data_IF_804191426859
#
_entry.id   IF_804191426859
#
_cell.length_a   1.000
_cell.length_b   1.000
_cell.length_c   1.000
_cell.angle_alpha   90.00
_cell.angle_beta   90.00
_cell.angle_gamma   90.00
#
_symmetry.space_group_name_H-M   'P 1'
#
loop_
_entity.id
_entity.type
_entity.pdbx_description
1 polymer ?
#
# COMPACT_ATOMS: atom_id res chain seq x y z
N UNK A 1 -5.01 14.64 65.26
CA UNK A 1 -6.06 13.96 64.63
C UNK A 1 -6.28 12.73 64.18
N UNK A 2 -4.40 11.85 64.11
CA UNK A 2 -4.78 10.89 63.67
C UNK A 2 -4.86 9.52 64.57
N UNK A 3 -5.29 10.02 65.61
CA UNK A 3 -5.24 8.86 67.06
C UNK A 3 -6.48 8.33 67.51
N UNK A 4 -7.66 9.52 67.49
CA UNK A 4 -9.01 9.32 67.71
C UNK A 4 -9.49 8.45 66.83
N UNK A 5 -9.77 8.76 65.23
CA UNK A 5 -10.52 7.28 64.87
C UNK A 5 -9.95 5.90 65.26
N UNK A 6 -8.74 6.00 65.65
CA UNK A 6 -8.72 4.17 65.77
C UNK A 6 -8.91 4.11 67.03
N UNK A 7 -9.48 4.85 68.18
CA UNK A 7 -10.11 4.63 69.50
C UNK A 7 -11.58 3.93 69.24
N UNK A 8 -12.26 4.47 68.32
CA UNK A 8 -13.51 4.51 67.82
C UNK A 8 -13.88 3.13 67.16
N UNK A 9 -12.89 2.33 66.88
CA UNK A 9 -13.51 1.12 65.84
C UNK A 9 -13.28 -0.16 67.16
N UNK A 10 -14.17 -0.94 66.91
CA UNK A 10 -13.99 -2.42 67.40
C UNK A 10 -12.69 -3.38 67.35
N UNK A 11 -12.18 -3.84 68.03
CA UNK A 11 -10.58 -4.73 68.45
C UNK A 11 -10.98 -5.76 67.09
N UNK A 12 -11.39 -6.22 66.90
CA UNK A 12 -11.50 -6.89 65.39
C UNK A 12 -11.48 -6.26 64.31
N UNK A 13 -12.07 -5.06 64.34
CA UNK A 13 -11.76 -4.01 62.61
C UNK A 13 -10.38 -3.25 62.55
N UNK A 14 -9.77 -3.28 64.54
CA UNK A 14 -8.22 -2.76 64.20
C UNK A 14 -7.26 -3.92 63.53
N UNK A 15 -7.32 -4.76 64.35
CA UNK A 15 -6.68 -5.75 64.19
C UNK A 15 -6.48 -6.64 62.27
N UNK A 16 -8.05 -6.29 61.68
CA UNK A 16 -8.30 -6.38 60.20
C UNK A 16 -7.16 -5.40 59.61
N UNK A 17 -7.56 -4.45 60.02
CA UNK A 17 -6.75 -3.01 59.21
C UNK A 17 -5.23 -3.07 59.81
N UNK A 18 -4.81 -3.49 60.46
CA UNK A 18 -3.24 -3.48 61.41
C UNK A 18 -2.60 -4.54 59.93
N UNK A 19 -3.26 -5.48 60.10
CA UNK A 19 -3.14 -7.09 59.22
C UNK A 19 -3.26 -6.63 57.27
N UNK A 20 -4.03 -5.64 57.01
CA UNK A 20 -4.22 -5.65 55.47
C UNK A 20 -2.88 -4.29 55.72
N UNK A 21 -2.60 -3.47 56.57
CA UNK A 21 -1.49 -2.70 56.68
C UNK A 21 -0.05 -3.52 56.71
N UNK A 22 -0.34 -4.62 57.42
CA UNK A 22 1.41 -5.17 56.75
C UNK A 22 1.22 -5.60 56.02
N UNK A 23 0.56 -6.59 55.62
CA UNK A 23 0.48 -7.20 54.03
C UNK A 23 0.72 -6.25 53.18
N UNK A 24 -0.02 -4.97 52.99
CA UNK A 24 0.44 -3.74 51.80
C UNK A 24 1.96 -3.45 52.32
N UNK A 25 2.43 -3.23 53.47
CA UNK A 25 3.50 -3.13 53.93
C UNK A 25 4.87 -4.00 52.94
N UNK A 26 4.35 -4.95 53.43
CA UNK A 26 4.98 -6.66 52.82
C UNK A 26 5.46 -6.53 51.54
N UNK A 27 4.20 -6.71 50.45
CA UNK A 27 3.87 -6.37 49.54
C UNK A 27 4.99 -5.44 48.91
N UNK A 28 4.75 -4.14 49.21
CA UNK A 28 5.49 -2.88 48.50
C UNK A 28 6.72 -3.25 49.22
N UNK A 29 7.68 -3.95 50.68
CA UNK A 29 8.55 -4.15 50.13
C UNK A 29 9.60 -4.78 49.61
N UNK A 30 8.77 -6.21 49.19
CA UNK A 30 8.97 -7.12 47.99
C UNK A 30 8.89 -6.77 46.81
N UNK A 31 7.99 -5.57 45.93
CA UNK A 31 7.70 -5.02 44.97
C UNK A 31 9.18 -4.13 44.81
N UNK A 32 9.73 -3.37 45.96
CA UNK A 32 10.78 -2.19 45.90
C UNK A 32 12.08 -3.20 45.31
N UNK A 33 12.15 -4.46 46.41
CA UNK A 33 13.26 -5.28 46.06
C UNK A 33 13.78 -5.61 44.78
N UNK A 34 12.26 -6.11 43.91
CA UNK A 34 12.06 -6.44 42.62
C UNK A 34 12.44 -5.21 42.21
N UNK A 35 11.59 -4.33 41.80
CA UNK A 35 12.52 -3.15 41.39
C UNK A 35 13.68 -3.15 41.41
N UNK A 36 14.57 -2.95 42.41
CA UNK A 36 15.88 -2.31 42.59
C UNK A 36 17.20 -3.41 42.03
N UNK A 37 16.38 -4.98 42.33
CA UNK A 37 17.35 -5.88 41.68
C UNK A 37 16.94 -5.60 39.76
N UNK A 38 16.07 -5.50 39.22
CA UNK A 38 15.67 -5.02 37.72
C UNK A 38 16.87 -4.48 37.68
N UNK A 39 16.29 -2.75 38.05
CA UNK A 39 17.93 -1.71 38.21
C UNK A 39 19.27 -2.07 37.83
N UNK A 40 19.40 -3.23 39.27
CA UNK A 40 20.90 -3.52 39.02
C UNK A 40 21.00 -4.53 37.71
N UNK A 41 20.16 -5.19 37.46
CA UNK A 41 20.18 -6.01 36.11
C UNK A 41 20.67 -5.07 35.23
N UNK A 42 19.66 -4.31 34.93
CA UNK A 42 20.10 -3.64 33.71
C UNK A 42 20.99 -2.46 33.92
N UNK A 43 21.87 -2.18 34.80
CA UNK A 43 23.15 -1.59 35.39
C UNK A 43 23.98 -2.26 34.28
N UNK A 44 24.26 -3.40 34.86
CA UNK A 44 25.02 -4.62 34.45
C UNK A 44 24.85 -4.92 33.12
N UNK A 45 24.04 -5.09 32.47
CA UNK A 45 23.27 -5.03 30.83
C UNK A 45 24.02 -3.67 30.38
N UNK A 46 24.55 -2.61 30.84
CA UNK A 46 24.85 -1.44 30.47
C UNK A 46 26.36 -1.52 30.10
N UNK A 47 26.79 -2.23 31.29
CA UNK A 47 28.15 -2.76 31.31
C UNK A 47 28.56 -3.40 30.22
N UNK A 48 27.86 -4.46 29.99
CA UNK A 48 28.17 -5.32 29.07
C UNK A 48 28.42 -4.97 27.79
N UNK A 49 27.55 -3.71 27.13
CA UNK A 49 27.44 -2.68 26.14
C UNK A 49 28.45 -2.10 25.97
N UNK A 50 29.13 -1.28 27.04
CA UNK A 50 30.27 -0.51 26.84
C UNK A 50 31.39 -0.88 27.17
N UNK A 51 31.34 -2.17 27.60
CA UNK A 51 33.11 -2.67 27.71
C UNK A 51 33.17 -3.28 26.10
N UNK A 52 34.25 -2.92 25.80
CA UNK A 52 34.79 -3.55 24.03
C UNK A 52 35.32 -4.70 24.35
N UNK A 53 35.95 -5.14 25.55
CA UNK A 53 36.47 -6.31 25.60
C UNK A 53 35.70 -7.54 25.72
N UNK A 54 34.10 -7.30 26.26
CA UNK A 54 33.38 -8.51 26.23
C UNK A 54 32.43 -8.39 25.04
N UNK A 55 32.48 -9.39 24.33
CA UNK A 55 32.18 -10.22 23.07
C UNK A 55 30.80 -11.12 23.12
N UNK A 56 29.74 -11.18 22.28
CA UNK A 56 29.00 -12.08 22.40
C UNK A 56 28.96 -13.21 22.37
N UNK A 57 30.35 -13.86 21.54
CA UNK A 57 31.29 -14.88 21.45
C UNK A 57 32.00 -15.80 23.32
N UNK A 58 32.00 -14.39 23.77
CA UNK A 58 32.99 -14.61 25.05
C UNK A 58 32.51 -15.60 26.17
N UNK A 59 33.18 -16.46 26.70
CA UNK A 59 32.91 -16.90 27.82
C UNK A 59 32.35 -16.41 28.95
N UNK A 60 31.44 -17.08 29.85
CA UNK A 60 30.78 -16.73 30.84
C UNK A 60 32.20 -15.88 32.00
N UNK A 61 33.38 -16.88 31.96
CA UNK A 61 34.49 -17.01 32.89
C UNK A 61 35.34 -15.52 32.56
N UNK A 62 35.38 -15.24 31.32
CA UNK A 62 36.20 -14.02 30.86
C UNK A 62 35.59 -13.35 31.84
N UNK A 63 34.39 -13.13 31.06
CA UNK A 63 33.20 -11.79 31.50
C UNK A 63 33.02 -11.93 32.95
N UNK A 64 32.79 -12.78 33.84
CA UNK A 64 32.95 -12.55 34.86
C UNK A 64 34.79 -11.90 35.62
N UNK A 65 35.46 -12.41 35.27
CA UNK A 65 36.67 -11.51 35.12
C UNK A 65 36.33 -9.72 35.62
N UNK A 66 36.04 -9.43 33.94
CA UNK A 66 35.97 -8.31 34.09
C UNK A 66 34.64 -7.46 34.54
N UNK A 67 33.89 -8.13 35.01
CA UNK A 67 32.87 -8.09 36.23
C UNK A 67 33.06 -7.88 37.43
N UNK A 68 34.11 -7.98 38.20
CA UNK A 68 34.40 -8.84 39.46
C UNK A 68 34.57 -7.01 40.18
N UNK A 69 35.68 -6.36 39.24
CA UNK A 69 35.61 -4.76 39.89
C UNK A 69 34.73 -3.93 39.91
N UNK A 70 33.27 -4.71 39.15
CA UNK A 70 32.49 -3.26 39.30
C UNK A 70 31.64 -3.62 40.20
N UNK A 71 30.94 -2.15 40.58
CA UNK A 71 29.96 -2.47 42.08
C UNK A 71 28.71 -2.88 42.20
N UNK A 72 28.09 -2.42 40.52
CA UNK A 72 26.72 -2.94 40.59
C UNK A 72 26.61 -4.72 40.37
N UNK A 73 27.54 -5.77 39.89
CA UNK A 73 27.50 -7.18 39.96
C UNK A 73 27.82 -7.72 41.79
N UNK A 74 28.34 -6.53 42.49
CA UNK A 74 28.39 -7.17 43.65
C UNK A 74 27.10 -7.10 44.37
N UNK A 75 25.78 -6.31 44.48
CA UNK A 75 25.11 -6.55 44.42
C UNK A 75 23.90 -7.35 43.69
N UNK A 76 24.22 -8.12 43.02
CA UNK A 76 23.28 -9.22 42.30
C UNK A 76 23.65 -10.77 42.90
N UNK A 77 23.05 -11.25 42.57
CA UNK A 77 23.47 -12.94 42.88
C UNK A 77 23.98 -13.36 41.61
N UNK A 78 25.11 -14.60 41.80
CA UNK A 78 26.04 -14.78 40.66
C UNK A 78 24.99 -15.47 39.51
N UNK A 79 23.81 -16.22 40.21
CA UNK A 79 23.01 -16.78 39.22
C UNK A 79 21.65 -15.28 38.50
N UNK A 80 21.48 -14.52 39.12
CA UNK A 80 21.11 -13.19 38.34
C UNK A 80 21.92 -12.78 37.30
N UNK A 81 23.20 -12.86 37.75
CA UNK A 81 24.15 -12.16 37.00
C UNK A 81 24.19 -13.09 35.65
N UNK A 82 24.79 -14.50 35.52
CA UNK A 82 24.66 -15.10 34.45
C UNK A 82 23.32 -15.21 33.37
N UNK A 83 22.04 -15.21 34.61
CA UNK A 83 20.83 -14.90 34.09
C UNK A 83 20.77 -13.60 32.80
N UNK A 84 21.29 -12.39 33.64
CA UNK A 84 21.75 -11.26 32.70
C UNK A 84 22.73 -11.06 31.45
N UNK A 85 23.59 -12.06 31.43
CA UNK A 85 24.21 -12.13 30.83
C UNK A 85 24.29 -12.94 29.84
N UNK A 86 23.59 -14.13 29.52
CA UNK A 86 22.18 -14.68 28.64
C UNK A 86 21.25 -14.04 27.81
N UNK A 87 20.54 -13.45 28.78
CA UNK A 87 19.99 -12.47 27.93
C UNK A 87 20.52 -11.79 27.19
N UNK A 88 21.29 -10.94 27.54
CA UNK A 88 22.28 -10.21 27.12
C UNK A 88 22.76 -10.53 25.87
N UNK A 89 23.57 -11.47 25.94
CA UNK A 89 23.94 -12.37 24.69
C UNK A 89 22.88 -12.54 23.47
N UNK A 90 21.45 -13.07 24.15
CA UNK A 90 20.57 -13.66 23.02
C UNK A 90 19.85 -12.16 22.86
N UNK A 91 20.09 -10.96 23.22
CA UNK A 91 19.31 -9.52 22.68
C UNK A 91 20.50 -8.94 21.75
N UNK A 92 21.80 -8.68 22.15
CA UNK A 92 22.60 -8.60 20.83
C UNK A 92 22.83 -9.40 19.69
N UNK A 93 22.55 -10.75 19.56
CA UNK A 93 22.51 -11.72 18.76
C UNK A 93 21.43 -11.60 17.80
N UNK A 94 20.20 -11.64 18.67
CA UNK A 94 19.01 -11.12 17.80
C UNK A 94 19.05 -9.26 17.32
N UNK A 95 19.89 -8.62 17.67
CA UNK A 95 19.82 -7.73 17.28
C UNK A 95 20.48 -7.60 16.33
N UNK A 96 21.86 -8.31 16.19
CA UNK A 96 22.88 -8.00 15.00
C UNK A 96 22.63 -8.56 13.46
N UNK A 97 21.00 -10.11 13.80
CA UNK A 97 20.63 -10.74 12.84
C UNK A 97 19.23 -9.76 12.26
N UNK A 98 18.90 -8.67 12.87
CA UNK A 98 17.79 -7.86 12.65
C UNK A 98 18.45 -6.87 11.93
N UNK A 99 19.76 -6.08 12.06
CA UNK A 99 20.65 -5.49 11.58
C UNK A 99 21.35 -5.65 10.28
N UNK A 100 21.47 -7.13 10.14
CA UNK A 100 21.97 -7.92 8.95
C UNK A 100 20.90 -8.00 7.88
N UNK A 101 20.01 -8.93 8.64
CA UNK A 101 18.57 -8.35 7.49
C UNK A 101 17.95 -7.02 7.64
N UNK A 102 17.72 -5.94 7.99
CA UNK A 102 17.40 -4.53 7.60
C UNK A 102 18.92 -3.92 6.61
N UNK A 103 19.82 -4.32 6.70
CA UNK A 103 21.03 -3.92 5.94
C UNK A 103 21.04 -4.85 4.44
N UNK A 104 20.10 -6.19 4.61
CA UNK A 104 20.15 -6.66 3.24
C UNK A 104 18.86 -6.26 2.56
N UNK A 105 17.55 -6.22 3.29
CA UNK A 105 16.56 -5.52 2.92
C UNK A 105 16.81 -3.83 2.09
N UNK A 106 17.58 -2.78 2.75
CA UNK A 106 18.36 -1.95 1.86
C UNK A 106 18.44 -1.97 0.60
N UNK A 107 19.60 -2.98 0.94
CA UNK A 107 20.47 -3.11 -0.61
C UNK A 107 18.83 -3.29 -1.56
N UNK A 108 18.44 -4.50 -1.17
CA UNK A 108 17.22 -5.07 -2.39
C UNK A 108 16.42 -3.87 -2.93
N UNK A 109 15.84 -3.11 -1.78
CA UNK A 109 14.62 -1.47 -1.98
C UNK A 109 15.56 -1.23 -2.80
N UNK A 110 16.92 -0.62 -2.59
CA UNK A 110 18.22 0.57 -3.16
C UNK A 110 17.86 -0.18 -5.01
N UNK A 111 17.74 -1.38 -5.32
CA UNK A 111 18.44 -1.72 -6.71
C UNK A 111 16.85 -1.98 -7.33
N UNK A 112 15.92 -2.54 -6.26
CA UNK A 112 14.45 -2.02 -7.12
C UNK A 112 14.25 -0.97 -7.64
N UNK A 113 14.10 0.29 -6.69
CA UNK A 113 14.22 1.51 -6.72
C UNK A 113 15.31 2.41 -7.90
N UNK A 114 16.05 2.06 -8.37
CA UNK A 114 17.23 2.06 -9.22
C UNK A 114 17.10 1.50 -10.53
N UNK A 115 16.22 0.35 -10.60
CA UNK A 115 15.59 -0.32 -11.98
C UNK A 115 14.27 0.41 -12.28
N UNK A 116 13.53 0.59 -10.85
CA UNK A 116 12.10 1.84 -11.56
C UNK A 116 12.54 2.77 -11.97
N UNK A 117 13.48 3.30 -11.74
CA UNK A 117 14.39 5.14 -11.84
C UNK A 117 14.52 4.80 -13.40
N UNK A 118 15.05 3.44 -13.79
CA UNK A 118 15.62 3.37 -15.22
C UNK A 118 14.32 2.92 -16.00
N UNK A 119 13.31 2.38 -15.99
CA UNK A 119 11.80 2.53 -16.47
C UNK A 119 11.52 3.57 -16.86
N UNK A 120 11.53 4.51 -15.60
CA UNK A 120 10.73 5.64 -16.02
C UNK A 120 11.70 6.64 -17.00
N UNK A 121 13.00 6.30 -16.60
CA UNK A 121 13.83 6.94 -18.17
C UNK A 121 13.31 6.46 -19.49
N UNK A 122 13.31 5.16 -19.52
CA UNK A 122 13.32 4.75 -20.50
C UNK A 122 11.78 4.95 -21.26
N UNK A 123 11.03 5.29 -20.41
CA UNK A 123 9.46 5.94 -20.83
C UNK A 123 9.45 6.93 -21.18
N UNK A 124 9.70 7.78 -20.35
CA UNK A 124 10.05 9.57 -20.95
C UNK A 124 10.57 9.59 -22.06
N UNK A 125 11.59 8.67 -22.24
CA UNK A 125 12.24 8.45 -23.76
C UNK A 125 11.66 7.96 -24.65
N UNK A 126 10.61 7.42 -24.46
CA UNK A 126 9.41 6.99 -25.28
C UNK A 126 9.85 5.58 -26.13
N UNK A 127 10.67 5.07 -24.91
CA UNK A 127 11.14 3.60 -25.44
C UNK A 127 10.08 2.57 -25.12
N UNK A 128 9.18 2.79 -24.09
CA UNK A 128 8.36 2.13 -23.41
C UNK A 128 7.15 2.68 -23.69
N UNK A 129 5.97 2.10 -23.92
CA UNK A 129 4.75 2.19 -24.62
C UNK A 129 3.91 1.18 -23.44
N UNK A 130 2.32 1.42 -23.24
CA UNK A 130 1.19 0.17 -22.48
C UNK A 130 1.57 -0.84 -23.60
N UNK A 131 1.45 -0.38 -24.67
CA UNK A 131 1.17 -1.80 -25.53
C UNK A 131 3.07 -2.88 -25.77
N UNK A 132 4.18 -1.86 -25.10
CA UNK A 132 5.23 -2.54 -25.32
C UNK A 132 5.49 -4.39 -24.51
N UNK A 133 5.63 -5.03 -25.00
CA UNK A 133 6.12 -6.61 -24.32
C UNK A 133 7.13 -6.46 -23.80
N UNK A 134 7.57 -7.37 -22.59
CA UNK A 134 8.73 -7.26 -21.63
C UNK A 134 9.96 -8.22 -23.03
N UNK A 135 9.33 -9.39 -23.14
CA UNK A 135 10.57 -9.80 -24.36
C UNK A 135 11.06 -9.29 -25.45
N UNK A 136 9.87 -8.95 -26.04
CA UNK A 136 10.77 -7.13 -27.43
C UNK A 136 11.62 -6.24 -26.14
N UNK A 137 11.19 -5.41 -25.37
CA UNK A 137 11.93 -4.56 -24.60
C UNK A 137 12.98 -4.90 -24.15
N UNK A 138 13.17 -5.97 -23.58
CA UNK A 138 14.80 -7.05 -22.92
C UNK A 138 15.74 -6.93 -24.23
N UNK A 139 15.00 -7.36 -25.31
CA UNK A 139 15.74 -7.48 -26.31
C UNK A 139 16.19 -6.57 -26.63
N UNK A 140 15.12 -5.85 -26.91
CA UNK A 140 15.75 -3.84 -28.06
C UNK A 140 16.92 -3.04 -27.04
N UNK A 141 16.34 -3.20 -25.46
CA UNK A 141 17.06 -2.55 -24.78
C UNK A 141 18.75 -2.83 -24.40
N UNK A 142 18.83 -3.91 -24.38
CA UNK A 142 19.96 -4.95 -23.79
C UNK A 142 20.10 -5.08 -22.69
N UNK A 143 18.47 -4.50 -21.77
CA UNK A 143 18.83 -4.92 -20.52
C UNK A 143 19.21 -5.46 -19.47
N UNK A 144 19.54 -7.09 -20.48
CA UNK A 144 19.99 -7.81 -19.43
C UNK A 144 21.29 -8.21 -19.25
N UNK A 145 22.25 -7.11 -20.19
CA UNK A 145 23.50 -6.79 -19.34
C UNK A 145 23.77 -5.72 -18.72
N UNK A 146 22.62 -4.66 -18.30
CA UNK A 146 23.39 -3.44 -17.50
C UNK A 146 23.20 -4.20 -16.06
N UNK A 147 23.91 -3.57 -15.38
CA UNK A 147 24.55 -3.60 -14.00
C UNK A 147 23.38 -3.25 -13.29
N UNK A 148 22.30 -2.47 -13.01
CA UNK A 148 21.17 -2.45 -12.74
C UNK A 148 20.39 -3.94 -12.50
N UNK A 149 20.31 -4.92 -14.01
CA UNK A 149 19.30 -5.54 -14.65
C UNK A 149 19.75 -6.46 -13.62
N UNK A 150 21.72 -6.53 -13.12
CA UNK A 150 22.13 -7.98 -12.75
C UNK A 150 22.32 -8.04 -11.09
N UNK A 151 22.52 -6.29 -10.62
CA UNK A 151 22.09 -6.39 -9.32
C UNK A 151 20.45 -6.77 -8.71
N UNK A 152 19.62 -6.44 -9.40
CA UNK A 152 18.13 -6.90 -9.59
C UNK A 152 17.95 -8.35 -9.16
N UNK A 153 18.71 -9.18 -9.76
CA UNK A 153 18.66 -10.80 -10.10
C UNK A 153 19.74 -11.15 -9.20
N UNK A 154 20.46 -10.30 -8.75
CA UNK A 154 21.22 -11.04 -7.17
C UNK A 154 20.22 -11.36 -6.05
N UNK A 155 19.42 -10.70 -6.24
CA UNK A 155 18.53 -10.32 -4.67
C UNK A 155 17.45 -11.11 -5.02
N UNK A 156 16.94 -11.81 -4.37
CA UNK A 156 15.66 -12.40 -4.47
C UNK A 156 14.20 -11.51 -3.84
N UNK A 157 13.01 -11.57 -4.70
CA UNK A 157 11.87 -11.19 -4.73
C UNK A 157 11.58 -11.54 -6.24
N UNK A 158 10.77 -9.86 -6.09
CA UNK A 158 9.77 -8.95 -7.19
C UNK A 158 10.99 -9.26 -8.60
N UNK A 159 11.02 -9.73 -9.73
CA UNK A 159 11.36 -10.34 -11.03
C UNK A 159 11.63 -8.53 -11.61
N UNK A 160 12.17 -8.65 -12.35
CA UNK A 160 12.76 -7.32 -13.31
C UNK A 160 11.36 -7.00 -14.38
N UNK A 161 10.75 -8.34 -14.87
CA UNK A 161 9.49 -8.22 -15.40
C UNK A 161 8.02 -7.95 -14.27
N UNK A 162 8.08 -8.83 -13.34
CA UNK A 162 7.35 -7.66 -12.26
C UNK A 162 7.11 -6.12 -12.21
N UNK A 163 8.47 -5.81 -12.27
CA UNK A 163 9.04 -4.39 -11.92
C UNK A 163 8.13 -3.85 -13.15
N UNK A 164 8.61 -4.04 -14.28
CA UNK A 164 7.86 -3.85 -16.10
C UNK A 164 6.38 -3.40 -16.14
N UNK A 165 6.11 -5.10 -15.23
CA UNK A 165 4.64 -5.28 -15.52
C UNK A 165 3.84 -3.58 -14.40
N UNK A 166 4.64 -3.73 -13.27
CA UNK A 166 4.48 -2.60 -12.15
C UNK A 166 4.36 -1.26 -13.10
N UNK A 167 5.11 -0.85 -14.20
CA UNK A 167 5.76 -0.06 -14.48
C UNK A 167 4.69 0.59 -15.65
N UNK A 168 4.28 -0.56 -16.55
CA UNK A 168 3.03 -0.53 -17.93
C UNK A 168 2.02 -0.47 -16.81
N UNK A 169 1.27 -0.79 -15.89
CA UNK A 169 0.32 -0.57 -15.37
C UNK A 169 0.44 1.09 -14.94
N UNK A 170 1.70 1.23 -14.49
CA UNK A 170 1.30 2.36 -13.97
C UNK A 170 0.89 3.82 -15.06
N UNK A 171 1.85 3.00 -16.03
CA UNK A 171 1.23 3.64 -17.45
C UNK A 171 0.06 4.23 -17.57
N UNK A 172 -0.60 2.91 -18.04
CA UNK A 172 -2.25 2.48 -18.58
C UNK A 172 -2.89 3.49 -16.75
N UNK A 173 -2.51 3.32 -16.03
CA UNK A 173 -3.54 3.67 -15.31
C UNK A 173 -3.26 5.78 -15.33
N UNK A 174 -2.09 6.43 -15.88
CA UNK A 174 -1.73 7.53 -15.62
C UNK A 174 -2.87 7.96 -17.17
N UNK A 175 -2.42 7.13 -17.91
CA UNK A 175 -3.62 7.53 -19.30
C UNK A 175 -5.03 7.56 -19.06
N UNK A 176 -5.28 6.38 -17.92
CA UNK A 176 -6.82 6.85 -17.83
C UNK A 176 -7.45 7.66 -16.69
N UNK A 177 -6.64 8.05 -15.92
CA UNK A 177 -6.68 9.19 -15.39
C UNK A 177 -6.41 10.36 -16.27
N UNK A 178 -5.75 10.74 -16.86
CA UNK A 178 -5.76 11.91 -17.92
C UNK A 178 -6.99 11.91 -18.79
N UNK A 179 -7.46 11.13 -19.48
CA UNK A 179 -8.27 10.98 -19.88
C UNK A 179 -9.57 11.15 -19.54
N UNK A 180 -9.96 10.84 -17.97
CA UNK A 180 -10.99 10.83 -17.27
C UNK A 180 -10.93 12.07 -16.96
N UNK A 181 -9.89 13.05 -16.73
CA UNK A 181 -9.55 13.92 -16.91
C UNK A 181 -10.25 15.37 -17.64
N UNK A 182 -9.75 14.84 -19.19
CA UNK A 182 -10.58 15.88 -20.52
C UNK A 182 -11.59 15.66 -20.03
N UNK A 183 -12.18 14.30 -19.74
CA UNK A 183 -13.74 13.96 -20.25
C UNK A 183 -14.46 14.98 -19.22
N UNK A 184 -13.98 15.04 -17.90
CA UNK A 184 -14.72 16.01 -17.08
C UNK A 184 -15.10 17.15 -17.13
N UNK A 185 -13.21 17.88 -18.11
CA UNK A 185 -13.33 18.96 -17.91
C UNK A 185 -14.03 19.53 -19.77
N UNK A 186 -14.30 18.15 -20.70
CA UNK A 186 -15.53 18.70 -21.65
C UNK A 186 -16.54 18.73 -21.08
N UNK A 187 -17.16 18.17 -19.94
CA UNK A 187 -18.75 18.02 -19.49
C UNK A 187 -18.63 19.50 -18.88
N UNK A 188 -17.70 20.02 -18.15
CA UNK A 188 -17.57 21.13 -17.46
C UNK A 188 -17.86 22.30 -18.30
N UNK A 189 -17.69 22.31 -19.31
CA UNK A 189 -17.43 23.28 -20.57
C UNK A 189 -18.88 23.05 -21.24
N UNK A 190 -19.73 22.11 -21.10
CA UNK A 190 -20.83 21.97 -22.01
C UNK A 190 -20.22 21.59 -23.72
N UNK A 191 -19.49 21.13 -24.03
CA UNK A 191 -18.39 20.68 -25.14
C UNK A 191 -19.81 19.56 -25.90
N UNK A 192 -20.58 19.67 -26.61
CA UNK A 192 -20.92 19.12 -27.69
C UNK A 192 -20.46 18.42 -28.86
N UNK A 193 -20.24 17.06 -28.71
CA UNK A 193 -19.03 16.86 -29.81
C UNK A 193 -20.11 16.09 -30.47
N UNK A 194 -19.84 16.21 -31.58
CA UNK A 194 -20.69 15.66 -32.73
C UNK A 194 -19.70 14.38 -33.58
N UNK A 195 -20.33 14.08 -34.52
CA UNK A 195 -19.27 12.58 -35.22
C UNK A 195 -18.28 13.49 -36.12
N UNK A 196 -18.96 14.70 -36.50
CA UNK A 196 -18.20 15.15 -37.42
C UNK A 196 -16.97 16.00 -36.76
N UNK A 197 -16.63 16.44 -35.72
CA UNK A 197 -16.31 17.28 -34.71
C UNK A 197 -14.61 17.53 -35.05
N UNK A 198 -13.95 18.12 -35.08
CA UNK A 198 -12.51 18.46 -35.50
C UNK A 198 -11.70 18.17 -34.54
N UNK A 199 -10.01 17.74 -34.27
CA UNK A 199 -9.17 17.93 -32.96
C UNK A 199 -8.94 19.19 -32.76
N UNK A 200 -9.10 20.28 -33.93
CA UNK A 200 -8.47 21.39 -33.92
C UNK A 200 -9.82 22.17 -33.04
N UNK A 201 -10.97 22.33 -33.31
CA UNK A 201 -12.07 23.25 -32.48
C UNK A 201 -12.63 22.41 -31.00
N UNK A 202 -11.78 21.25 -30.90
CA UNK A 202 -11.43 20.53 -29.49
C UNK A 202 -10.66 21.40 -28.49
N UNK A 203 -9.36 21.15 -29.03
CA UNK A 203 -8.51 21.64 -28.36
C UNK A 203 -8.64 23.03 -28.42
N UNK A 204 -9.15 23.88 -29.15
CA UNK A 204 -8.86 25.88 -29.09
C UNK A 204 -10.23 25.71 -28.17
N UNK A 205 -11.07 24.61 -27.68
CA UNK A 205 -12.31 24.92 -26.73
C UNK A 205 -11.60 24.95 -25.08
N UNK A 206 -10.58 24.11 -25.44
CA UNK A 206 -9.99 23.96 -23.71
C UNK A 206 -8.21 23.70 -24.00
N UNK A 207 -7.67 24.94 -24.87
CA UNK A 207 -6.23 24.99 -24.33
C UNK A 207 -6.47 26.62 -23.24
N UNK A 208 -7.28 26.91 -23.10
CA UNK A 208 -7.06 27.54 -22.17
C UNK A 208 -7.16 26.96 -20.55
N UNK A 209 -7.63 25.66 -20.38
CA UNK A 209 -7.33 25.25 -19.10
C UNK A 209 -6.10 24.78 -18.85
N UNK A 210 -5.47 24.72 -17.58
CA UNK A 210 -4.51 24.46 -17.03
C UNK A 210 -4.10 22.89 -17.26
N UNK A 211 -5.36 22.76 -16.22
CA UNK A 211 -5.37 20.83 -16.46
C UNK A 211 -5.56 20.47 -18.21
N UNK A 212 -5.25 20.71 -18.68
CA UNK A 212 -5.72 20.44 -20.22
C UNK A 212 -4.37 20.28 -21.09
N UNK A 213 -3.17 22.02 -20.76
CA UNK A 213 -1.73 22.10 -21.31
C UNK A 213 -1.15 21.10 -20.16
N UNK A 214 -1.24 20.84 -19.12
CA UNK A 214 0.11 19.95 -18.59
C UNK A 214 -0.22 18.37 -18.97
N UNK A 215 -1.43 18.20 -20.06
CA UNK A 215 -1.40 16.70 -20.38
C UNK A 215 -0.79 16.40 -21.71
N UNK A 216 0.04 15.24 -21.88
CA UNK A 216 0.12 14.46 -23.31
C UNK A 216 -0.66 15.08 -24.20
N UNK A 217 0.08 15.68 -25.54
CA UNK A 217 -0.84 15.42 -26.71
C UNK A 217 -1.17 13.90 -27.08
N UNK A 218 -0.52 12.54 -26.78
CA UNK A 218 -1.38 11.65 -27.09
C UNK A 218 -2.25 11.42 -26.84
N UNK A 219 -2.04 11.58 -25.30
CA UNK A 219 -3.23 11.54 -24.25
C UNK A 219 -5.11 12.32 -24.69
N UNK A 220 -4.42 13.61 -24.98
CA UNK A 220 -5.64 14.88 -25.35
C UNK A 220 -6.35 14.17 -27.07
N UNK A 221 -5.53 13.42 -27.82
CA UNK A 221 -5.63 13.20 -29.28
C UNK A 221 -6.86 11.75 -28.77
N UNK A 222 -6.32 11.00 -27.84
CA UNK A 222 -7.21 9.34 -27.78
C UNK A 222 -8.19 9.80 -27.27
N UNK A 223 -8.49 10.57 -26.28
CA UNK A 223 -9.15 11.07 -25.50
C UNK A 223 -10.77 11.75 -26.37
N UNK A 224 -10.02 12.38 -27.55
CA UNK A 224 -10.69 12.93 -28.38
C UNK A 224 -11.33 11.84 -29.14
N UNK A 225 -10.94 10.99 -29.60
CA UNK A 225 -11.26 10.15 -30.67
C UNK A 225 -12.03 9.18 -29.85
N UNK A 226 -11.91 8.99 -28.68
CA UNK A 226 -13.01 8.12 -27.49
C UNK A 226 -14.41 8.88 -27.48
N UNK A 227 -14.20 10.42 -27.40
CA UNK A 227 -15.58 11.25 -27.24
C UNK A 227 -16.46 10.91 -28.35
N UNK A 228 -15.17 11.11 -29.63
CA UNK A 228 -16.53 11.15 -31.16
C UNK A 228 -16.88 9.37 -31.45
N UNK A 229 -15.83 8.52 -30.85
CA UNK A 229 -16.71 6.96 -30.71
C UNK A 229 -17.79 6.87 -30.42
N UNK A 230 -17.61 8.05 -28.74
CA UNK A 230 -19.29 7.36 -28.48
C UNK A 230 -20.18 8.62 -28.74
N UNK A 231 -20.31 9.46 -29.19
CA UNK A 231 -20.82 10.77 -30.07
C UNK A 231 -21.89 9.49 -31.25
N UNK A 232 -20.67 8.76 -31.68
CA UNK A 232 -21.07 8.02 -33.14
C UNK A 232 -22.42 6.84 -32.56
N UNK A 233 -21.55 5.57 -31.59
CA UNK A 233 -22.65 4.85 -30.92
C UNK A 233 -23.62 5.65 -30.49
N UNK A 234 -23.88 6.91 -29.53
CA UNK A 234 -25.17 7.38 -29.18
C UNK A 234 -26.28 7.51 -30.60
N UNK A 235 -25.37 8.01 -31.79
CA UNK A 235 -26.09 8.91 -32.88
C UNK A 235 -26.78 7.21 -33.42
N UNK A 236 -26.29 6.67 -33.09
CA UNK A 236 -26.83 5.07 -34.05
C UNK A 236 -27.45 4.03 -33.08
N UNK A 237 -27.41 4.24 -31.57
CA UNK A 237 -28.39 3.80 -31.24
C UNK A 237 -29.63 4.91 -30.82
N UNK A 238 -29.72 6.13 -30.71
CA UNK A 238 -31.09 7.00 -31.36
C UNK A 238 -31.44 6.99 -32.40
N UNK A 239 -30.86 6.12 -33.63
CA UNK A 239 -31.71 5.57 -34.87
C UNK A 239 -32.18 4.46 -34.87
N UNK A 240 -31.27 3.14 -34.12
CA UNK A 240 -31.82 1.86 -33.80
C UNK A 240 -33.69 2.21 -33.24
N UNK A 241 -33.08 3.03 -31.78
CA UNK A 241 -33.79 3.13 -30.87
C UNK A 241 -35.23 3.69 -31.76
N UNK A 242 -35.46 4.80 -32.59
CA UNK A 242 -36.47 5.74 -33.14
C UNK A 242 -37.01 4.76 -34.28
N UNK A 243 -35.85 3.41 -35.01
CA UNK A 243 -36.44 2.45 -35.66
C UNK A 243 -37.45 1.22 -35.22
N UNK A 244 -37.21 1.01 -33.86
CA UNK A 244 -38.33 0.54 -33.41
C UNK A 244 -39.30 1.16 -32.60
N UNK A 245 -39.02 2.12 -32.08
CA UNK A 245 -40.42 3.22 -31.76
C UNK A 245 -40.80 3.71 -32.61
N UNK A 246 -40.82 4.00 -33.61
CA UNK A 246 -41.05 3.80 -35.22
C UNK A 246 -42.45 2.77 -35.51
N UNK A 247 -41.43 1.32 -35.25
CA UNK A 247 -42.11 0.28 -35.61
C UNK A 247 -43.44 0.01 -34.57
N UNK A 248 -43.23 0.63 -33.58
CA UNK A 248 -43.82 0.20 -32.37
C UNK A 248 -44.93 0.89 -32.23
N UNK A 249 -44.86 2.54 -32.62
CA UNK A 249 -46.33 3.04 -32.99
C UNK A 249 -46.88 3.23 -34.12
N UNK A 250 -46.53 2.71 -34.94
CA UNK A 250 -47.43 2.13 -36.22
C UNK A 250 -48.38 1.23 -36.36
N UNK A 251 -47.66 0.08 -35.64
CA UNK A 251 -48.52 -1.23 -34.96
C UNK A 251 -50.05 -1.01 -34.70
N UNK A 252 -50.61 -0.32 -33.55
CA UNK A 252 -51.39 0.29 -33.42
C UNK A 252 -52.18 0.90 -34.01
N UNK A 253 -51.84 1.85 -35.21
CA UNK A 253 -52.44 2.56 -36.00
C UNK A 253 -52.91 1.50 -37.43
N UNK A 254 -52.25 0.94 -37.55
CA UNK A 254 -52.17 0.12 -38.59
C UNK A 254 -53.27 -1.31 -38.31
N UNK A 255 -53.37 -1.74 -37.36
CA UNK A 255 -54.35 -3.09 -36.29
C UNK A 255 -55.61 -1.57 -36.35
N UNK A 256 -55.92 -0.20 -35.95
CA UNK A 256 -57.23 -0.01 -36.12
C UNK A 256 -57.79 0.13 -37.50
N UNK A 257 -56.79 0.49 -38.37
CA UNK A 257 -57.13 0.85 -39.89
C UNK A 257 -57.52 -0.78 -40.44
N UNK A 258 -57.46 -1.63 -40.30
CA UNK A 258 -58.12 -3.40 -40.67
C UNK A 258 -58.88 -3.43 -40.19
N UNK A 259 -59.52 -4.58 -41.43
CA UNK A 259 -60.66 -5.44 -41.12
C UNK A 259 -60.39 -6.53 -40.04
N UNK A 260 -61.24 -6.84 -39.26
CA UNK A 260 -61.04 -7.75 -38.20
C UNK A 260 -60.33 -9.38 -39.15
N UNK A 261 -60.28 -9.51 -40.23
CA UNK A 261 -60.02 -10.93 -40.84
C UNK A 261 -58.51 -10.58 -41.15
N UNK A 262 -58.07 -9.42 -41.25
CA UNK A 262 -56.71 -8.86 -41.82
C UNK A 262 -55.90 -8.20 -40.48
N UNK A 263 -56.70 -8.15 -39.54
CA UNK A 263 -55.91 -7.75 -38.50
C UNK A 263 -55.42 -8.99 -37.33
N UNK A 264 -56.35 -10.06 -37.74
CA UNK A 264 -55.44 -11.58 -37.66
C UNK A 264 -54.51 -12.14 -38.30
N UNK A 265 -54.30 -11.99 -39.93
CA UNK A 265 -53.13 -11.94 -40.64
C UNK A 265 -51.80 -11.50 -39.78
N UNK A 266 -52.29 -10.06 -40.02
CA UNK A 266 -51.15 -8.99 -39.61
C UNK A 266 -50.76 -9.54 -37.93
N UNK A 267 -51.26 -9.91 -37.14
CA UNK A 267 -50.88 -10.68 -35.95
C UNK A 267 -50.20 -11.76 -35.67
N UNK A 268 -50.38 -12.93 -36.90
CA UNK A 268 -50.38 -14.03 -36.81
C UNK A 268 -48.58 -13.81 -37.51
N UNK A 269 -48.39 -12.93 -38.44
CA UNK A 269 -46.88 -12.67 -38.94
C UNK A 269 -45.81 -12.07 -38.41
N UNK A 270 -46.77 -11.46 -37.40
CA UNK A 270 -45.55 -10.11 -36.09
C UNK A 270 -45.13 -11.80 -35.26
N UNK A 271 -45.90 -12.73 -35.08
CA UNK A 271 -45.52 -13.74 -34.04
C UNK A 271 -44.73 -14.51 -34.63
N UNK A 272 -44.38 -14.66 -35.70
CA UNK A 272 -43.66 -15.51 -36.71
C UNK A 272 -42.55 -14.95 -36.63
N UNK A 273 -42.19 -13.85 -36.96
CA UNK A 273 -41.14 -12.82 -36.82
C UNK A 273 -40.36 -12.77 -35.56
N UNK A 274 -41.07 -13.13 -34.65
CA UNK A 274 -40.34 -12.40 -33.54
C UNK A 274 -40.05 -13.72 -32.66
N UNK A 275 -39.62 -14.66 -33.36
CA UNK A 275 -39.03 -16.13 -33.16
C UNK A 275 -37.82 -16.69 -33.69
#
# INVERSE_FOLDING_TARGET
>A
MAAEWFKLMEEDERDELFQDFMDEYEKKAKEERRKNRKEYVEKVKEVYAENKDIKITSRWRDVQDVLKDNDAFRWLSKLEALTSWEEWVLDAEKTELQEQTKAKFRIERKARDEFRAFLRKHGEDGKIKVTTDWGKYAEDSGITKDDKYLALIAHPGSTPHDLFDDFIEELGDRYTQDRNKIKKLAKAKNIVITPSSTYADFEAKLKDEAGFKELEEEHRKSAFESLVAKAKEAQEDEEKNAKKNRKKSCWPALIRSASPQQALGLWNCCRSLGR
#
